data_IF_315083120808
#
_entry.id   IF_315083120808
#
_cell.length_a   1.000
_cell.length_b   1.000
_cell.length_c   1.000
_cell.angle_alpha   90.00
_cell.angle_beta   90.00
_cell.angle_gamma   90.00
#
_symmetry.space_group_name_H-M   'P 1'
#
loop_
_entity.id
_entity.type
_entity.pdbx_description
1 polymer ?
#
# COMPACT_ATOMS: atom_id res chain seq x y z
N UNK A 1 -18.09 66.50 4.12
CA UNK A 1 -16.33 65.33 3.97
C UNK A 1 -16.20 64.24 4.93
N UNK A 2 -16.62 64.92 6.28
CA UNK A 2 -16.40 63.92 7.15
C UNK A 2 -17.46 62.25 6.92
N UNK A 3 -18.80 62.79 6.70
CA UNK A 3 -19.58 61.43 6.18
C UNK A 3 -19.14 61.09 4.88
N UNK A 4 -18.60 61.41 3.93
CA UNK A 4 -18.10 60.87 2.09
C UNK A 4 -17.36 60.22 3.30
N UNK A 5 -15.94 60.73 4.19
CA UNK A 5 -15.20 59.97 4.30
C UNK A 5 -15.57 58.28 5.07
N UNK A 6 -16.51 58.54 5.90
CA UNK A 6 -17.16 57.51 6.51
C UNK A 6 -17.76 56.50 5.53
N UNK A 7 -18.66 56.81 4.60
CA UNK A 7 -19.28 56.15 4.02
C UNK A 7 -18.01 55.59 2.31
N UNK A 8 -16.88 56.01 2.35
CA UNK A 8 -15.89 55.34 1.86
C UNK A 8 -15.02 54.21 2.75
N UNK A 9 -14.49 54.72 3.83
CA UNK A 9 -14.27 53.58 4.82
C UNK A 9 -15.43 52.25 5.07
N UNK A 10 -16.71 52.70 5.25
CA UNK A 10 -17.78 51.14 5.19
C UNK A 10 -17.53 50.99 4.04
N UNK A 11 -17.45 51.29 2.93
CA UNK A 11 -17.90 50.70 1.20
C UNK A 11 -15.90 49.94 1.06
N UNK A 12 -15.56 50.40 1.45
CA UNK A 12 -13.83 49.84 1.63
C UNK A 12 -13.50 48.68 2.61
N UNK A 13 -14.49 48.64 3.80
CA UNK A 13 -14.77 47.82 4.66
C UNK A 13 -15.87 46.78 3.92
N UNK A 14 -16.43 47.12 3.92
CA UNK A 14 -17.39 45.45 2.88
C UNK A 14 -16.71 45.43 1.46
N UNK A 15 -15.94 45.90 0.71
CA UNK A 15 -15.42 45.30 -0.03
C UNK A 15 -14.05 44.22 0.09
N UNK A 16 -13.50 44.61 1.42
CA UNK A 16 -11.97 44.26 2.36
C UNK A 16 -12.72 42.88 2.78
N UNK A 17 -13.98 42.86 3.38
CA UNK A 17 -14.29 41.85 3.65
C UNK A 17 -14.92 40.65 2.90
N UNK A 18 -15.97 41.29 1.70
CA UNK A 18 -16.09 40.47 0.74
C UNK A 18 -14.75 39.84 -0.61
N UNK A 19 -13.71 40.42 -0.43
CA UNK A 19 -13.06 40.09 -1.93
C UNK A 19 -11.29 40.26 -1.04
N UNK A 20 -11.09 40.74 0.24
CA UNK A 20 -9.78 40.37 0.93
C UNK A 20 -9.52 38.94 0.77
N UNK A 21 -8.40 38.63 1.23
CA UNK A 21 -7.86 37.35 1.53
C UNK A 21 -8.33 36.92 2.95
N UNK A 22 -8.63 35.81 3.31
CA UNK A 22 -8.83 35.25 4.69
C UNK A 22 -7.06 35.15 5.06
N UNK A 23 -6.80 35.31 6.49
CA UNK A 23 -6.00 34.85 7.34
C UNK A 23 -5.80 33.76 8.09
N UNK A 24 -6.82 33.21 8.25
CA UNK A 24 -7.37 32.12 8.74
C UNK A 24 -6.40 30.41 8.18
N UNK A 25 -6.33 30.22 9.47
CA UNK A 25 -5.24 28.89 9.48
C UNK A 25 -6.10 27.65 9.78
N UNK A 26 -5.88 26.64 8.61
CA UNK A 26 -6.45 25.69 8.92
C UNK A 26 -6.12 24.70 10.09
N UNK A 27 -6.81 23.98 10.80
CA UNK A 27 -6.79 22.97 11.70
C UNK A 27 -5.93 22.19 11.16
N UNK A 28 -4.73 21.42 11.88
CA UNK A 28 -3.78 20.81 10.68
C UNK A 28 -4.20 19.54 11.20
N UNK A 29 -4.49 19.55 12.36
CA UNK A 29 -4.95 17.99 13.13
C UNK A 29 -6.07 17.42 12.53
N UNK A 30 -7.18 18.23 12.30
CA UNK A 30 -8.41 17.87 11.48
C UNK A 30 -7.89 17.74 10.02
N UNK A 31 -7.24 18.54 9.19
CA UNK A 31 -6.74 18.03 8.07
C UNK A 31 -6.35 16.79 8.24
N UNK A 32 -5.27 16.63 8.80
CA UNK A 32 -4.74 15.05 8.64
C UNK A 32 -5.69 13.99 9.13
N UNK A 33 -6.60 14.06 9.69
CA UNK A 33 -7.50 13.27 10.35
C UNK A 33 -6.93 12.63 12.33
N UNK A 34 -6.09 13.61 12.22
CA UNK A 34 -5.60 13.45 13.75
C UNK A 34 -6.27 13.89 14.94
N UNK A 35 -6.22 12.72 16.02
CA UNK A 35 -6.62 12.68 17.42
C UNK A 35 -6.23 12.38 18.60
N UNK A 36 -4.87 11.56 18.11
CA UNK A 36 -4.02 11.68 19.48
C UNK A 36 -2.59 11.64 18.97
N UNK A 37 -1.83 12.13 20.21
CA UNK A 37 -0.19 12.21 20.15
C UNK A 37 0.22 11.31 19.32
N UNK A 38 0.54 10.22 19.11
CA UNK A 38 0.64 9.21 18.66
C UNK A 38 0.12 8.78 17.48
N UNK A 39 -0.80 9.46 17.06
CA UNK A 39 -1.28 9.28 15.42
C UNK A 39 -0.07 10.00 14.43
N UNK A 40 -0.40 9.38 13.37
CA UNK A 40 0.22 9.67 12.33
C UNK A 40 -0.15 9.78 11.35
N UNK A 41 0.08 11.09 10.82
CA UNK A 41 -0.50 11.01 9.03
C UNK A 41 0.19 10.59 8.30
N UNK A 42 -0.50 9.72 7.39
CA UNK A 42 0.42 9.27 6.18
C UNK A 42 -0.10 10.23 4.75
N UNK A 43 1.16 10.37 3.98
CA UNK A 43 0.96 11.26 2.61
C UNK A 43 1.48 10.29 2.12
N UNK A 44 0.82 9.37 0.91
CA UNK A 44 1.69 8.37 0.09
C UNK A 44 1.13 9.29 -1.29
N UNK A 45 2.40 9.09 -2.00
CA UNK A 45 3.13 9.58 -3.49
C UNK A 45 1.68 10.77 -3.91
N UNK A 46 1.78 12.06 -2.67
CA UNK A 46 1.19 13.03 -2.68
C UNK A 46 -0.39 13.17 -2.24
N UNK A 47 -1.07 12.29 -1.67
CA UNK A 47 -2.08 12.22 -0.96
C UNK A 47 -2.38 11.74 0.02
N UNK A 48 -3.20 12.88 0.40
CA UNK A 48 -3.25 12.73 2.41
C UNK A 48 -4.14 11.06 2.37
N UNK A 49 -3.38 9.77 2.82
CA UNK A 49 -4.67 9.01 3.75
C UNK A 49 -4.95 9.26 4.78
N UNK A 50 -6.60 9.65 4.48
CA UNK A 50 -7.88 9.35 5.46
C UNK A 50 -7.82 7.91 6.37
N UNK A 51 -8.65 8.20 7.43
CA UNK A 51 -8.92 6.91 7.83
C UNK A 51 -10.58 6.44 7.15
N UNK A 52 -10.22 5.29 7.16
CA UNK A 52 -11.19 4.55 6.37
C UNK A 52 -12.20 3.91 7.00
N UNK A 53 -13.27 4.16 6.66
CA UNK A 53 -14.43 3.88 7.30
C UNK A 53 -14.74 2.16 7.18
N UNK A 54 -14.46 1.56 8.12
CA UNK A 54 -14.45 0.18 6.95
C UNK A 54 -15.76 -0.62 6.94
N UNK A 55 -15.96 -0.75 5.36
CA UNK A 55 -17.12 -1.08 4.48
C UNK A 55 -16.98 -2.72 5.01
N UNK A 56 -17.27 -2.98 6.17
CA UNK A 56 -17.34 -4.14 6.20
C UNK A 56 -19.08 -4.64 6.15
N UNK A 57 -19.27 -4.93 4.55
CA UNK A 57 -20.48 -5.68 3.68
C UNK A 57 -20.38 -7.19 4.60
N UNK A 58 -20.33 -7.22 6.13
CA UNK A 58 -21.23 -8.64 6.70
C UNK A 58 -20.36 -9.03 7.75
N UNK A 59 -20.53 -8.62 8.96
CA UNK A 59 -21.24 -9.22 10.28
C UNK A 59 -21.53 -8.52 11.14
N UNK A 60 -22.89 -8.81 11.61
CA UNK A 60 -23.82 -7.67 12.69
C UNK A 60 -23.06 -8.30 14.18
N UNK A 61 -22.02 -7.37 14.05
CA UNK A 61 -21.19 -7.06 15.45
C UNK A 61 -20.47 -6.03 15.35
N UNK A 62 -21.13 -4.38 16.41
CA UNK A 62 -20.96 -3.54 16.01
C UNK A 62 -19.69 -3.12 17.00
N UNK A 63 -18.24 -2.91 16.70
CA UNK A 63 -17.35 -1.99 16.47
C UNK A 63 -16.79 -1.88 15.20
N UNK A 64 -17.25 -0.77 14.43
CA UNK A 64 -16.57 0.03 13.46
C UNK A 64 -15.38 1.09 14.10
N UNK A 65 -14.36 0.22 13.91
CA UNK A 65 -13.36 1.06 14.61
C UNK A 65 -12.63 1.33 13.66
N UNK A 66 -12.82 2.96 12.99
CA UNK A 66 -11.52 3.16 11.84
C UNK A 66 -10.38 2.82 11.75
N UNK A 67 -9.77 2.54 11.08
CA UNK A 67 -8.30 2.06 10.90
C UNK A 67 -7.48 3.55 11.12
N UNK A 68 -6.41 3.83 11.97
CA UNK A 68 -5.47 4.94 12.04
C UNK A 68 -4.49 4.48 11.24
N UNK A 69 -4.11 5.19 9.77
CA UNK A 69 -3.52 5.03 9.12
C UNK A 69 -1.87 4.41 9.37
N UNK A 70 -1.35 5.73 10.33
CA UNK A 70 -0.07 4.85 11.04
C UNK A 70 -0.03 5.69 11.98
N UNK A 71 1.01 4.82 13.37
CA UNK A 71 1.06 5.46 14.63
C UNK A 71 2.50 5.19 14.52
N UNK A 72 2.76 6.49 16.09
CA UNK A 72 3.91 6.70 16.64
C UNK A 72 4.25 5.50 17.98
N UNK A 73 5.16 4.72 18.13
CA UNK A 73 5.59 3.61 19.40
C UNK A 73 6.91 3.94 19.50
N UNK A 74 6.98 4.19 20.95
CA UNK A 74 8.27 4.41 21.63
C UNK A 74 9.21 5.44 20.58
N UNK A 75 8.51 6.43 19.64
CA UNK A 75 9.34 7.53 18.91
C UNK A 75 9.45 6.81 17.61
N UNK A 76 9.51 5.57 17.07
CA UNK A 76 9.57 5.02 15.89
C UNK A 76 8.11 5.26 14.93
N UNK A 77 7.90 5.34 13.64
CA UNK A 77 6.95 5.42 12.86
C UNK A 77 6.68 4.25 11.90
N UNK A 78 5.34 3.95 12.32
CA UNK A 78 4.67 2.81 11.89
C UNK A 78 3.24 2.99 10.95
N UNK A 79 3.11 2.01 9.96
CA UNK A 79 2.21 2.14 8.65
C UNK A 79 1.38 1.16 9.46
N UNK A 80 -0.13 0.96 9.33
CA UNK A 80 -1.35 -0.29 9.25
C UNK A 80 -1.07 -0.80 8.05
N UNK A 81 -1.47 -2.53 8.57
CA UNK A 81 -0.72 -3.15 7.89
C UNK A 81 -1.78 -3.04 6.49
N UNK A 82 -3.10 -2.74 6.56
CA UNK A 82 -4.24 -2.25 5.05
C UNK A 82 -3.60 -1.23 4.63
N UNK A 83 -3.24 -0.58 4.78
CA UNK A 83 -2.43 0.59 4.05
C UNK A 83 -1.13 0.62 3.07
N UNK A 84 -0.22 -0.58 4.14
CA UNK A 84 0.89 -1.02 3.26
C UNK A 84 0.30 -2.10 2.30
N UNK A 85 -0.63 -2.83 2.54
CA UNK A 85 -0.75 -3.88 1.60
C UNK A 85 -1.37 -3.36 0.08
N UNK A 86 -2.30 -1.82 0.57
CA UNK A 86 -3.43 -1.68 -0.54
C UNK A 86 -2.75 -0.31 -1.11
N UNK A 87 -1.72 0.49 -0.35
CA UNK A 87 -0.88 1.74 -1.32
C UNK A 87 0.18 1.86 -1.43
N UNK A 88 1.29 0.71 -0.68
CA UNK A 88 2.59 0.62 -0.63
C UNK A 88 2.87 -0.53 -1.38
N UNK A 89 2.55 -1.99 -0.82
CA UNK A 89 3.43 -2.88 -1.04
C UNK A 89 2.39 -4.25 -0.66
N UNK A 90 1.67 -4.72 -1.47
CA UNK A 90 0.59 -5.76 -1.23
C UNK A 90 1.56 -7.11 -1.55
N UNK A 91 2.64 -7.16 -1.26
CA UNK A 91 3.27 -8.61 -0.46
C UNK A 91 3.69 -8.94 0.26
N UNK A 92 3.65 -7.75 1.42
CA UNK A 92 3.11 -7.98 2.77
C UNK A 92 2.18 -8.44 3.21
N UNK A 93 2.01 -9.72 4.21
CA UNK A 93 0.85 -10.73 4.27
C UNK A 93 0.80 -10.66 6.19
N UNK A 94 -0.76 -10.14 6.69
CA UNK A 94 -0.31 -10.20 7.91
C UNK A 94 -0.79 -11.76 8.16
N UNK A 95 -0.71 -12.31 8.83
CA UNK A 95 -1.48 -13.15 9.59
C UNK A 95 -1.77 -13.00 11.05
N UNK A 96 -3.02 -12.77 10.95
CA UNK A 96 -3.69 -12.52 12.56
C UNK A 96 -3.70 -14.03 13.56
N UNK A 97 -4.08 -15.14 12.73
CA UNK A 97 -3.93 -15.88 13.67
C UNK A 97 -2.90 -16.24 14.51
N UNK A 98 -1.89 -16.83 13.69
CA UNK A 98 -0.32 -16.85 14.14
C UNK A 98 0.08 -15.78 14.67
N UNK A 99 0.04 -14.19 14.09
CA UNK A 99 0.40 -13.34 14.83
C UNK A 99 1.65 -12.70 13.93
N UNK A 100 1.95 -13.34 12.84
CA UNK A 100 3.05 -13.36 12.34
C UNK A 100 2.95 -12.09 10.90
N UNK A 101 3.78 -11.35 10.56
CA UNK A 101 4.19 -10.58 8.94
C UNK A 101 5.04 -11.72 8.28
N UNK A 102 4.34 -11.72 7.05
CA UNK A 102 5.22 -12.44 6.18
C UNK A 102 5.29 -11.36 4.93
N UNK A 103 6.80 -11.72 4.23
CA UNK A 103 6.89 -11.18 3.28
C UNK A 103 7.60 -11.98 1.94
N UNK A 104 7.23 -12.22 0.94
CA UNK A 104 8.09 -13.43 -0.04
C UNK A 104 8.67 -12.95 -1.07
N UNK A 105 10.30 -13.46 -0.91
CA UNK A 105 11.09 -13.39 -2.01
C UNK A 105 11.47 -14.33 -2.66
N UNK A 106 12.28 -14.12 -3.80
CA UNK A 106 12.02 -15.28 -4.79
C UNK A 106 12.66 -16.35 -4.39
N UNK A 107 14.02 -16.42 -3.53
CA UNK A 107 14.76 -17.89 -2.74
C UNK A 107 14.45 -18.25 -1.63
N UNK A 108 12.89 -17.08 -0.90
CA UNK A 108 12.14 -17.43 0.19
C UNK A 108 11.94 -16.94 1.21
N UNK A 109 11.06 -16.70 2.63
CA UNK A 109 10.30 -15.93 3.34
C UNK A 109 11.47 -14.87 4.04
N UNK A 110 10.52 -13.90 4.08
CA UNK A 110 10.65 -12.94 5.53
C UNK A 110 9.94 -13.19 6.70
N UNK A 111 9.98 -13.61 8.10
CA UNK A 111 8.94 -14.23 8.94
C UNK A 111 9.29 -13.00 10.36
N UNK A 112 8.54 -12.32 10.60
CA UNK A 112 8.87 -11.35 11.55
C UNK A 112 7.41 -11.86 12.60
N UNK A 113 7.78 -11.71 13.66
CA UNK A 113 6.53 -11.92 15.15
C UNK A 113 6.22 -11.21 15.66
N UNK A 114 5.20 -10.93 15.70
CA UNK A 114 4.85 -9.48 17.03
C UNK A 114 5.35 -9.51 17.96
N UNK A 115 5.66 -7.66 17.88
CA UNK A 115 6.76 -7.64 19.11
C UNK A 115 8.01 -7.47 18.95
N UNK A 116 8.42 -8.16 17.97
CA UNK A 116 9.68 -8.76 17.74
C UNK A 116 10.39 -7.68 16.74
N UNK A 117 12.10 -7.64 17.27
CA UNK A 117 13.20 -6.65 16.51
C UNK A 117 13.81 -8.05 15.80
N UNK A 118 13.51 -8.94 16.01
CA UNK A 118 13.84 -10.42 15.36
C UNK A 118 13.50 -10.82 14.20
N UNK A 119 13.74 -11.02 13.14
CA UNK A 119 13.12 -11.79 12.19
C UNK A 119 13.76 -12.78 11.42
N UNK A 120 13.33 -13.93 10.52
CA UNK A 120 14.35 -14.88 10.04
C UNK A 120 13.83 -14.28 8.10
N UNK A 121 14.82 -13.99 7.66
CA UNK A 121 14.81 -14.26 6.01
C UNK A 121 15.65 -15.12 5.10
N UNK A 122 15.17 -15.78 4.26
CA UNK A 122 15.93 -16.85 4.23
C UNK A 122 16.42 -17.66 4.61
N UNK A 123 15.98 -18.25 5.54
CA UNK A 123 16.54 -19.14 6.58
C UNK A 123 17.66 -18.73 7.51
N UNK A 124 18.11 -17.68 7.53
CA UNK A 124 18.80 -16.50 8.65
C UNK A 124 18.18 -15.88 9.48
N UNK A 125 18.78 -15.49 10.27
CA UNK A 125 17.98 -15.00 11.64
C UNK A 125 18.79 -13.70 11.64
N UNK A 126 17.55 -12.47 11.09
CA UNK A 126 18.63 -10.81 11.42
C UNK A 126 17.75 -10.30 11.99
N UNK A 127 18.35 -9.02 12.67
CA UNK A 127 17.73 -7.84 14.46
C UNK A 127 17.79 -6.60 14.10
N UNK A 128 17.05 -5.98 14.21
CA UNK A 128 17.00 -4.22 14.32
C UNK A 128 17.18 -3.84 15.59
N UNK A 129 17.33 -2.80 15.41
CA UNK A 129 17.34 -2.03 16.73
C UNK A 129 15.96 -1.77 17.19
N UNK A 130 14.83 -1.33 16.47
CA UNK A 130 13.83 -1.47 16.70
C UNK A 130 12.85 -2.25 16.58
N UNK A 131 11.47 -2.67 17.70
CA UNK A 131 10.53 -3.69 16.78
C UNK A 131 9.78 -3.30 15.40
N UNK A 132 9.51 -4.03 14.90
CA UNK A 132 9.03 -4.06 13.09
C UNK A 132 7.98 -3.89 13.46
N UNK A 133 7.11 -5.15 14.30
CA UNK A 133 5.89 -4.89 14.09
C UNK A 133 4.91 -4.86 15.64
N UNK A 134 4.52 -4.13 15.63
CA UNK A 134 3.32 -4.03 17.07
C UNK A 134 1.94 -4.02 16.33
N UNK A 135 1.37 -4.40 17.65
CA UNK A 135 -0.37 -4.54 17.15
C UNK A 135 -1.18 -3.26 18.16
N UNK A 136 -2.32 -2.96 17.63
CA UNK A 136 -3.19 -2.32 18.60
C UNK A 136 -4.73 -2.47 18.32
N UNK A 137 -5.12 -3.12 19.20
CA UNK A 137 -6.17 -3.71 19.25
C UNK A 137 -5.95 -5.30 17.92
N UNK A 138 -6.50 -5.20 17.40
CA UNK A 138 -6.66 -6.51 16.53
C UNK A 138 -5.49 -5.58 14.90
N UNK A 139 -5.38 -4.50 14.90
CA UNK A 139 -5.04 -3.30 13.46
C UNK A 139 -3.13 -3.89 14.10
N UNK A 140 -2.33 -4.23 12.51
CA UNK A 140 -1.13 -4.57 12.73
C UNK A 140 -0.47 -3.06 12.56
N UNK A 141 0.67 -3.06 12.53
CA UNK A 141 1.54 -1.59 12.45
C UNK A 141 2.87 -2.27 11.89
N UNK A 142 3.41 -1.95 10.74
CA UNK A 142 4.62 -2.30 10.71
C UNK A 142 6.14 -0.95 10.52
N UNK A 143 6.75 -0.98 11.22
CA UNK A 143 8.08 -0.13 10.96
C UNK A 143 8.06 0.61 9.37
N UNK A 144 8.44 1.98 9.17
CA UNK A 144 8.65 2.50 7.79
C UNK A 144 10.06 1.69 7.74
N UNK A 145 11.05 1.72 8.62
CA UNK A 145 12.53 1.39 7.73
C UNK A 145 12.57 0.11 7.19
N UNK A 146 11.80 -0.70 8.34
CA UNK A 146 11.50 -2.26 7.77
C UNK A 146 10.58 -2.26 6.22
N UNK A 147 9.83 -1.60 6.10
CA UNK A 147 9.01 -1.64 4.67
C UNK A 147 10.01 -1.29 3.44
N UNK A 148 10.81 -0.05 3.96
CA UNK A 148 11.49 0.49 3.09
C UNK A 148 12.88 -0.50 2.96
N UNK A 149 12.97 -1.08 3.39
CA UNK A 149 13.87 -2.24 3.22
C UNK A 149 13.76 -3.04 2.31
N UNK A 150 12.17 -3.38 1.77
CA UNK A 150 11.87 -4.71 1.48
C UNK A 150 10.79 -3.71 -0.33
N UNK A 151 11.21 -2.40 -0.24
CA UNK A 151 9.98 -1.59 -0.95
C UNK A 151 10.69 -0.56 -1.38
N UNK A 152 10.58 -0.38 -2.93
CA UNK A 152 10.99 0.63 -3.52
C UNK A 152 10.47 2.17 -3.15
N UNK A 153 10.68 2.28 -1.82
CA UNK A 153 9.83 3.53 -1.27
C UNK A 153 10.91 4.43 -1.00
N UNK A 154 10.78 5.86 -0.76
CA UNK A 154 11.30 6.68 0.69
C UNK A 154 10.38 7.56 1.33
N UNK A 155 11.13 7.46 2.61
CA UNK A 155 10.32 8.36 3.51
C UNK A 155 10.66 9.60 4.15
N UNK A 156 10.28 10.62 4.36
CA UNK A 156 10.82 11.70 5.50
C UNK A 156 9.45 11.77 6.39
N UNK A 157 10.16 12.08 7.64
CA UNK A 157 8.74 12.09 8.82
C UNK A 157 9.06 13.78 9.09
N UNK A 158 7.74 14.50 9.63
CA UNK A 158 7.89 15.66 10.01
C UNK A 158 6.52 16.04 11.63
N UNK A 159 7.10 16.23 12.34
CA UNK A 159 6.71 17.23 13.44
C UNK A 159 4.96 18.04 13.40
N UNK A 160 4.39 17.99 14.33
CA UNK A 160 3.47 19.32 14.33
C UNK A 160 2.45 19.49 13.65
N UNK A 161 1.73 18.64 13.13
CA UNK A 161 1.30 17.14 13.63
C UNK A 161 2.58 16.29 13.27
N UNK A 162 2.19 14.73 13.77
CA UNK A 162 3.21 13.98 13.09
C UNK A 162 2.98 13.56 11.81
N UNK A 163 3.63 13.32 11.01
CA UNK A 163 3.59 13.05 9.80
C UNK A 163 4.57 12.28 8.71
N UNK A 164 4.26 11.55 8.29
CA UNK A 164 5.09 10.68 7.40
C UNK A 164 4.75 10.89 5.34
N UNK A 165 5.59 11.43 4.77
CA UNK A 165 5.49 11.82 3.53
C UNK A 165 6.25 10.21 3.20
N UNK A 166 5.15 9.84 1.85
CA UNK A 166 6.30 8.38 1.42
C UNK A 166 6.00 8.75 -0.35
N UNK A 167 7.28 8.25 -0.68
CA UNK A 167 6.97 7.96 -1.99
C UNK A 167 7.24 6.77 -2.76
N UNK A 168 6.09 5.95 -2.79
CA UNK A 168 6.57 4.76 -3.72
C UNK A 168 6.00 4.67 -5.24
N UNK A 169 5.77 5.59 -5.61
CA UNK A 169 5.86 5.79 -7.52
C UNK A 169 6.58 6.49 -8.09
N UNK A 170 7.70 6.01 -9.17
CA UNK A 170 8.94 6.77 -9.64
C UNK A 170 8.66 7.20 -10.93
N UNK A 171 9.07 7.84 -11.06
CA UNK A 171 8.63 8.70 -13.04
C UNK A 171 8.40 9.86 -12.92
N UNK A 172 8.00 10.60 -14.09
CA UNK A 172 7.69 12.07 -14.44
C UNK A 172 7.00 12.26 -13.35
N UNK A 173 7.35 13.40 -13.14
CA UNK A 173 6.60 14.11 -12.35
C UNK A 173 6.75 16.14 -12.39
N UNK A 174 5.66 16.78 -12.70
CA UNK A 174 5.62 18.45 -12.56
C UNK A 174 6.15 19.56 -11.58
N UNK A 175 6.86 19.90 -11.91
CA UNK A 175 7.20 20.57 -10.70
C UNK A 175 7.43 22.16 -10.77
N UNK A 176 7.37 23.14 -9.76
CA UNK A 176 7.11 24.70 -9.98
C UNK A 176 8.22 25.08 -8.78
N UNK A 177 8.17 26.10 -9.12
CA UNK A 177 9.35 27.44 -8.47
C UNK A 177 8.16 28.28 -7.56
N UNK A 178 8.34 28.59 -6.37
CA UNK A 178 7.62 29.58 -5.81
C UNK A 178 8.13 31.18 -6.08
N UNK A 179 7.39 31.86 -6.58
CA UNK A 179 8.43 33.40 -7.09
C UNK A 179 8.65 34.51 -5.36
N UNK A 180 7.37 33.96 -4.70
CA UNK A 180 7.76 34.99 -3.90
C UNK A 180 7.15 33.98 -2.68
N UNK A 181 7.00 34.59 -1.04
CA UNK A 181 6.83 33.89 -0.07
C UNK A 181 5.25 33.95 -0.23
N UNK A 182 4.22 33.45 -0.27
CA UNK A 182 3.45 32.98 -0.28
C UNK A 182 2.36 31.85 0.53
N UNK A 183 1.06 31.57 0.79
CA UNK A 183 0.59 30.59 1.44
C UNK A 183 0.16 28.99 0.21
N UNK A 184 -0.04 28.06 0.93
CA UNK A 184 -0.75 27.09 0.55
C UNK A 184 -1.91 27.11 1.19
N UNK A 185 -3.19 27.01 0.76
CA UNK A 185 -4.92 26.88 0.91
C UNK A 185 -4.98 25.85 0.83
N UNK A 186 -6.10 25.63 1.67
CA UNK A 186 -6.78 24.44 1.56
C UNK A 186 -7.50 23.96 0.42
N UNK A 187 -8.28 24.99 -0.26
CA UNK A 187 -9.39 24.91 -1.56
C UNK A 187 -8.57 26.21 -2.16
N UNK A 188 -8.76 25.87 -3.38
CA UNK A 188 -8.47 26.93 -4.61
C UNK A 188 -9.67 28.55 -4.34
N UNK A 189 -9.22 29.23 -3.43
CA UNK A 189 -9.66 30.61 -3.18
C UNK A 189 -9.20 31.26 -2.23
N UNK A 190 -9.09 32.91 -2.20
CA UNK A 190 -8.68 33.54 -1.48
C UNK A 190 -9.54 33.67 0.06
N UNK A 191 -10.23 33.05 -0.11
CA UNK A 191 -11.30 32.98 1.44
C UNK A 191 -10.87 31.40 2.20
N UNK A 192 -10.21 30.47 1.34
CA UNK A 192 -10.02 29.51 2.00
C UNK A 192 -9.23 29.48 2.85
N UNK A 193 -8.93 28.44 4.31
CA UNK A 193 -8.16 28.93 5.01
C UNK A 193 -6.50 27.94 4.45
N UNK A 194 -5.53 28.73 5.13
CA UNK A 194 -3.78 28.66 5.27
C UNK A 194 -3.86 27.29 5.55
N UNK A 195 -3.38 26.56 4.92
CA UNK A 195 -2.51 24.99 5.45
C UNK A 195 -0.90 25.43 5.84
N UNK A 196 -0.36 26.42 5.14
CA UNK A 196 1.31 26.36 5.54
C UNK A 196 1.28 27.43 4.75
N UNK A 197 2.31 28.28 4.98
CA UNK A 197 3.38 29.25 4.26
C UNK A 197 4.65 28.25 3.68
N UNK A 198 4.97 28.87 2.09
CA UNK A 198 6.22 28.41 1.69
C UNK A 198 7.00 29.81 1.12
N UNK A 199 7.72 29.77 0.88
CA UNK A 199 9.02 31.21 0.95
C UNK A 199 9.34 30.99 -0.49
N UNK A 200 10.26 31.98 -1.17
CA UNK A 200 10.43 32.67 -2.45
C UNK A 200 11.55 31.52 -2.51
N UNK A 201 11.41 30.71 -3.97
CA UNK A 201 12.51 29.61 -4.68
C UNK A 201 11.91 28.37 -3.81
N UNK A 202 11.36 27.99 -2.69
CA UNK A 202 10.38 26.74 -2.68
C UNK A 202 10.04 25.66 -4.00
N UNK A 203 10.34 24.12 -3.83
CA UNK A 203 9.85 23.90 -4.79
C UNK A 203 8.84 22.98 -4.22
N UNK A 204 7.47 23.01 -5.14
CA UNK A 204 6.45 22.56 -5.18
C UNK A 204 6.35 21.04 -5.92
N UNK A 205 5.36 19.97 -5.69
CA UNK A 205 4.76 19.25 -6.93
C UNK A 205 3.76 19.98 -7.10
N UNK A 206 3.43 19.91 -8.91
CA UNK A 206 1.74 20.51 -9.39
C UNK A 206 0.98 19.05 -9.81
N UNK A 207 0.39 19.07 -9.18
CA UNK A 207 -0.86 17.94 -8.93
C UNK A 207 -1.94 17.99 -10.00
N UNK A 208 -2.16 19.07 -9.98
CA UNK A 208 -3.79 19.55 -10.84
C UNK A 208 -3.39 21.37 -11.62
N UNK A 209 -3.16 21.52 -12.62
CA UNK A 209 -3.20 23.09 -12.78
C UNK A 209 -5.13 23.24 -13.48
N UNK A 210 -5.43 24.47 -12.57
CA UNK A 210 -7.48 24.80 -12.17
C UNK A 210 -6.74 26.17 -12.53
N UNK A 211 -6.79 27.00 -13.52
CA UNK A 211 -7.35 28.14 -14.13
C UNK A 211 -5.75 29.00 -13.16
N UNK A 212 -7.00 30.14 -11.98
CA UNK A 212 -6.15 30.66 -11.47
C UNK A 212 -5.35 30.26 -10.52
N UNK A 213 -5.30 28.88 -9.99
CA UNK A 213 -4.88 28.30 -8.67
C UNK A 213 -4.27 26.86 -9.64
N UNK A 214 -3.50 26.26 -8.68
CA UNK A 214 -2.70 24.86 -9.11
C UNK A 214 -2.40 24.13 -8.03
N UNK A 215 -3.10 22.90 -8.02
CA UNK A 215 -2.96 22.53 -6.51
C UNK A 215 -1.49 21.77 -6.64
N UNK A 216 -0.67 21.46 -5.42
CA UNK A 216 0.63 21.29 -5.14
C UNK A 216 0.69 20.44 -3.96
N UNK A 217 1.55 19.83 -4.04
CA UNK A 217 2.10 19.28 -2.57
C UNK A 217 3.33 19.78 -2.60
N UNK A 218 4.07 20.00 -0.95
CA UNK A 218 4.77 20.90 -0.57
C UNK A 218 5.88 19.62 -0.01
N UNK A 219 7.30 19.92 -0.05
CA UNK A 219 7.71 18.80 0.60
C UNK A 219 7.52 18.57 1.73
N UNK A 220 6.97 19.49 2.72
CA UNK A 220 7.12 18.85 4.17
C UNK A 220 5.47 18.43 4.23
N UNK A 221 4.73 17.89 2.99
CA UNK A 221 3.42 17.02 2.93
C UNK A 221 2.16 17.17 2.36
N UNK A 222 2.00 18.91 2.86
CA UNK A 222 1.21 19.36 2.93
C UNK A 222 0.57 19.61 1.28
N UNK A 223 -1.07 19.46 1.11
CA UNK A 223 -1.64 19.02 -0.63
C UNK A 223 -2.73 20.26 -0.15
N UNK A 224 -2.75 20.78 -1.12
CA UNK A 224 -3.38 22.22 -1.63
C UNK A 224 -2.94 23.45 -2.50
N UNK A 225 -3.62 24.49 -2.36
CA UNK A 225 -3.79 25.25 -3.96
C UNK A 225 -3.11 26.11 -3.37
N UNK A 226 -2.40 27.05 -4.37
CA UNK A 226 -1.41 27.70 -4.79
C UNK A 226 -1.83 28.89 -5.79
N UNK A 227 -2.28 30.19 -5.64
CA UNK A 227 -2.28 30.94 -7.25
C UNK A 227 -1.21 30.78 -8.09
N UNK A 228 -1.45 30.15 -9.59
CA UNK A 228 -0.78 30.38 -10.55
C UNK A 228 0.15 31.33 -11.09
N UNK A 229 -0.10 32.48 -10.95
CA UNK A 229 0.70 33.74 -11.25
C UNK A 229 1.83 33.59 -10.11
N UNK A 230 1.95 32.89 -8.69
CA UNK A 230 3.03 32.98 -7.55
C UNK A 230 3.92 31.61 -8.17
N UNK A 231 3.91 31.18 -8.81
CA UNK A 231 4.20 30.04 -9.11
C UNK A 231 5.20 30.41 -10.30
N UNK A 232 6.43 29.70 -10.86
CA UNK A 232 6.79 29.98 -12.03
C UNK A 232 7.41 28.63 -12.50
N UNK A 233 8.76 28.42 -13.48
CA UNK A 233 9.09 27.29 -14.06
C UNK A 233 9.09 26.09 -13.97
N UNK A 234 7.84 26.14 -14.18
CA UNK A 234 7.14 25.07 -14.55
C UNK A 234 7.92 24.32 -15.27
N UNK A 235 8.29 22.52 -14.96
CA UNK A 235 8.98 21.86 -15.60
C UNK A 235 8.70 20.16 -15.35
N UNK A 236 9.10 19.49 -16.04
CA UNK A 236 8.62 18.11 -15.95
C UNK A 236 10.22 17.61 -14.76
N UNK A 237 9.90 16.67 -14.17
CA UNK A 237 11.37 16.46 -13.81
C UNK A 237 11.16 14.50 -13.63
N UNK A 238 12.17 13.72 -14.29
CA UNK A 238 12.30 12.29 -13.33
C UNK A 238 12.99 11.98 -12.24
N UNK A 239 11.80 11.66 -11.65
CA UNK A 239 12.42 10.38 -9.88
C UNK A 239 12.88 9.42 -10.07
N UNK A 240 13.30 9.34 -9.61
CA UNK A 240 13.70 7.57 -9.12
C UNK A 240 14.69 7.07 -8.03
N UNK A 241 14.89 6.25 -7.43
CA UNK A 241 14.94 5.39 -6.11
C UNK A 241 16.63 4.08 -6.63
N UNK A 242 17.64 4.12 -6.15
CA UNK A 242 17.94 3.65 -6.71
C UNK A 242 17.44 2.16 -5.51
N UNK A 243 17.19 0.96 -6.40
CA UNK A 243 16.54 0.02 -5.67
C UNK A 243 16.68 -1.35 -6.77
N UNK A 244 16.94 -2.06 -6.28
CA UNK A 244 16.98 -3.70 -7.42
C UNK A 244 15.56 -4.18 -6.82
N UNK A 245 14.90 -4.19 -7.63
CA UNK A 245 13.49 -4.81 -7.73
C UNK A 245 13.79 -6.50 -7.02
N UNK A 246 13.68 -7.35 -6.65
CA UNK A 246 13.42 -8.83 -6.49
C UNK A 246 12.41 -9.43 -7.96
N UNK A 247 13.63 -10.06 -8.42
CA UNK A 247 12.99 -11.28 -9.91
C UNK A 247 12.11 -12.28 -9.29
N UNK A 248 11.08 -12.55 -9.84
CA UNK A 248 10.35 -13.44 -9.58
C UNK A 248 10.06 -14.09 -10.76
N UNK A 249 10.71 -15.42 -10.54
CA UNK A 249 10.06 -16.62 -11.85
C UNK A 249 8.34 -16.56 -11.80
N UNK A 250 7.98 -16.71 -12.81
CA UNK A 250 6.65 -16.88 -12.73
C UNK A 250 6.52 -18.20 -13.85
N UNK A 251 6.25 -19.51 -13.25
CA UNK A 251 6.13 -20.92 -14.64
C UNK A 251 5.03 -20.51 -15.76
N UNK A 252 4.82 -19.31 -16.47
CA UNK A 252 4.07 -19.53 -17.76
C UNK A 252 4.19 -19.96 -18.66
N UNK A 253 3.18 -20.90 -19.06
CA UNK A 253 3.31 -22.13 -19.86
C UNK A 253 2.99 -21.16 -21.75
N UNK A 254 3.34 -21.40 -23.10
CA UNK A 254 3.48 -20.86 -23.99
C UNK A 254 2.15 -21.29 -24.74
N UNK A 255 1.66 -21.62 -24.11
CA UNK A 255 -0.48 -22.55 -24.96
C UNK A 255 -1.69 -22.11 -23.43
N UNK A 256 -2.61 -22.29 -23.75
CA UNK A 256 -3.92 -22.25 -23.22
C UNK A 256 -3.93 -23.30 -22.31
N UNK A 257 -3.98 -23.56 -20.65
CA UNK A 257 -3.77 -24.71 -20.08
C UNK A 257 -5.32 -24.77 -20.15
N UNK A 258 -5.73 -26.54 -20.50
CA UNK A 258 -6.88 -26.92 -20.54
C UNK A 258 -6.95 -27.85 -19.38
N UNK A 259 -7.08 -28.42 -18.22
CA UNK A 259 -6.50 -28.72 -17.25
C UNK A 259 -8.35 -29.63 -16.53
N UNK A 260 -7.94 -31.24 -16.72
CA UNK A 260 -8.48 -31.64 -15.76
C UNK A 260 -8.64 -32.44 -14.72
N UNK A 261 -8.81 -32.32 -13.53
CA UNK A 261 -8.87 -33.17 -12.11
C UNK A 261 -8.99 -34.61 -12.35
N UNK A 262 -8.16 -35.49 -12.30
CA UNK A 262 -8.31 -37.10 -11.65
C UNK A 262 -8.53 -37.51 -10.69
N UNK A 263 -9.67 -37.97 -9.91
CA UNK A 263 -9.55 -38.35 -8.29
C UNK A 263 -9.09 -39.52 -8.73
N UNK A 264 -7.77 -39.46 -7.90
CA UNK A 264 -7.57 -41.19 -7.90
C UNK A 264 -7.20 -41.21 -6.61
N UNK A 265 -8.30 -42.49 -6.30
CA UNK A 265 -8.67 -42.87 -4.75
C UNK A 265 -7.53 -43.76 -4.01
N UNK A 266 -6.61 -44.49 -4.78
CA UNK A 266 -5.94 -45.38 -4.70
C UNK A 266 -4.78 -45.48 -5.29
N UNK A 267 -3.59 -46.92 -5.35
CA UNK A 267 -3.01 -46.84 -6.61
C UNK A 267 -3.46 -47.96 -8.00
N UNK A 268 -4.30 -48.27 -7.33
CA UNK A 268 -5.41 -49.79 -8.13
C UNK A 268 -5.71 -48.41 -9.34
N UNK A 269 -6.55 -47.32 -8.94
CA UNK A 269 -7.20 -46.24 -9.75
C UNK A 269 -6.34 -45.62 -10.78
N UNK A 270 -5.17 -45.99 -10.48
CA UNK A 270 -4.27 -45.00 -11.26
C UNK A 270 -4.40 -45.43 -13.08
N UNK A 271 -4.26 -47.01 -13.07
CA UNK A 271 -5.04 -47.56 -14.42
C UNK A 271 -6.83 -46.97 -14.63
N UNK A 272 -7.11 -45.96 -14.58
CA UNK A 272 -7.90 -45.79 -15.36
C UNK A 272 -8.09 -44.64 -16.07
N UNK A 273 -6.18 -44.22 -16.48
CA UNK A 273 -6.48 -42.79 -17.02
C UNK A 273 -6.40 -43.11 -18.41
N UNK A 274 -6.33 -44.36 -19.32
CA UNK A 274 -6.55 -44.65 -20.11
C UNK A 274 -7.96 -44.87 -20.71
N UNK A 275 -8.64 -45.05 -19.99
CA UNK A 275 -10.41 -44.73 -19.81
C UNK A 275 -10.87 -43.14 -19.96
N UNK A 276 -10.26 -42.55 -19.05
CA UNK A 276 -11.00 -41.21 -18.64
C UNK A 276 -9.95 -40.23 -19.80
N UNK A 277 -9.15 -40.71 -20.60
CA UNK A 277 -8.13 -39.77 -21.75
C UNK A 277 -8.77 -40.32 -23.11
N UNK A 278 -9.18 -41.48 -23.41
CA UNK A 278 -10.36 -41.82 -24.14
C UNK A 278 -11.65 -41.47 -24.36
N UNK A 279 -12.10 -40.79 -23.49
CA UNK A 279 -13.53 -40.36 -23.36
C UNK A 279 -13.24 -38.51 -23.18
N UNK A 280 -12.24 -37.94 -23.35
CA UNK A 280 -11.78 -36.47 -23.39
C UNK A 280 -11.12 -36.33 -24.46
N UNK A 281 -11.14 -34.78 -25.11
CA UNK A 281 -10.75 -34.24 -25.94
C UNK A 281 -10.58 -32.65 -25.55
N UNK A 282 -9.13 -32.08 -26.18
CA UNK A 282 -8.95 -30.64 -26.28
C UNK A 282 -8.19 -30.56 -24.51
N UNK A 283 -7.56 -31.61 -24.17
CA UNK A 283 -6.90 -31.41 -22.48
C UNK A 283 -5.18 -31.25 -23.03
N UNK A 284 -4.83 -30.29 -22.29
CA UNK A 284 -3.27 -29.96 -22.62
C UNK A 284 -2.61 -30.35 -21.23
N UNK A 285 -3.59 -30.75 -20.08
CA UNK A 285 -3.35 -31.08 -18.65
C UNK A 285 -4.11 -31.70 -17.87
N UNK A 286 -3.31 -33.18 -17.22
CA UNK A 286 -4.38 -33.34 -16.36
C UNK A 286 -3.72 -33.63 -14.80
N UNK A 287 -4.12 -33.50 -13.57
CA UNK A 287 -4.01 -33.34 -12.29
C UNK A 287 -4.59 -34.17 -11.31
N UNK A 288 -3.67 -35.25 -11.44
CA UNK A 288 -3.93 -36.75 -10.64
C UNK A 288 -4.17 -36.47 -8.81
N UNK A 289 -5.21 -36.95 -7.97
CA UNK A 289 -5.02 -36.53 -6.53
C UNK A 289 -3.80 -37.27 -5.78
N UNK A 290 -2.37 -37.18 -5.98
CA UNK A 290 -1.64 -38.86 -5.87
C UNK A 290 -1.22 -38.14 -4.36
N UNK A 291 -1.05 -36.95 -4.13
CA UNK A 291 -0.13 -36.85 -2.48
C UNK A 291 -1.17 -36.32 -1.79
N UNK A 292 -0.81 -36.46 -0.22
CA UNK A 292 -1.73 -35.69 0.57
C UNK A 292 -0.85 -35.81 1.97
N UNK A 293 -0.70 -34.71 3.06
CA UNK A 293 -0.13 -34.99 4.18
C UNK A 293 -0.42 -35.50 4.84
N UNK A 294 0.86 -36.78 5.57
CA UNK A 294 0.97 -38.47 5.92
C UNK A 294 0.50 -37.67 7.55
N UNK A 295 0.74 -36.74 8.30
CA UNK A 295 0.62 -36.58 9.84
C UNK A 295 1.18 -34.92 10.07
N UNK A 296 1.28 -34.54 10.93
CA UNK A 296 1.70 -33.04 11.40
C UNK A 296 3.11 -32.90 11.42
N UNK A 297 3.77 -33.41 11.24
CA UNK A 297 5.63 -33.72 11.15
C UNK A 297 5.52 -33.43 9.20
N UNK A 298 4.49 -32.71 8.66
CA UNK A 298 4.83 -32.66 7.05
C UNK A 298 5.88 -33.88 5.97
N UNK A 299 5.37 -35.41 7.07
CA UNK A 299 5.21 -36.38 5.64
C UNK A 299 4.36 -36.30 4.94
N UNK A 300 4.99 -37.22 3.83
CA UNK A 300 3.82 -36.85 2.87
C UNK A 300 3.60 -38.44 2.12
N UNK A 301 2.15 -38.65 1.45
CA UNK A 301 1.70 -40.07 1.35
C UNK A 301 1.51 -39.65 0.01
N UNK A 302 2.49 -40.84 -0.97
CA UNK A 302 1.76 -40.77 -2.44
C UNK A 302 1.56 -42.28 -3.05
N UNK A 303 0.33 -41.94 -4.04
CA UNK A 303 0.25 -42.31 -4.76
C UNK A 303 0.42 -42.84 -6.20
N UNK A 304 1.75 -42.03 -6.60
CA UNK A 304 1.83 -41.68 -7.92
C UNK A 304 2.45 -43.02 -8.66
N UNK A 305 2.05 -42.49 -9.52
CA UNK A 305 2.31 -43.83 -10.85
C UNK A 305 3.03 -43.63 -12.00
N UNK A 306 4.43 -43.73 -12.10
CA UNK A 306 4.74 -43.60 -13.58
C UNK A 306 4.50 -44.02 -14.92
N UNK A 307 3.82 -44.77 -14.89
CA UNK A 307 2.87 -45.57 -16.32
C UNK A 307 1.89 -44.89 -16.45
N UNK A 308 1.44 -44.00 -15.04
CA UNK A 308 0.06 -42.67 -15.74
C UNK A 308 0.73 -42.19 -16.12
N UNK A 309 1.68 -41.38 -15.51
CA UNK A 309 2.54 -40.36 -16.08
C UNK A 309 3.27 -40.13 -17.74
N UNK A 310 3.31 -41.70 -18.07
CA UNK A 310 3.61 -42.36 -19.10
C UNK A 310 3.18 -42.13 -20.72
N UNK A 311 1.51 -42.77 -20.19
CA UNK A 311 0.94 -42.82 -21.24
C UNK A 311 0.06 -41.33 -21.05
N UNK A 312 0.14 -40.74 -20.14
CA UNK A 312 -0.28 -38.95 -19.74
C UNK A 312 0.76 -38.32 -21.25
N UNK A 313 1.66 -38.56 -20.98
CA UNK A 313 2.73 -37.86 -21.52
C UNK A 313 2.63 -38.09 -23.57
N UNK A 314 2.63 -39.68 -23.43
CA UNK A 314 2.36 -40.15 -24.60
C UNK A 314 1.32 -39.71 -25.67
N UNK A 315 0.20 -39.39 -24.92
CA UNK A 315 -1.22 -38.40 -25.16
C UNK A 315 -1.04 -37.21 -25.28
N UNK A 316 -0.12 -36.38 -25.36
CA UNK A 316 0.51 -34.91 -25.18
C UNK A 316 -0.22 -34.72 -24.71
N UNK A 317 -0.48 -34.79 -23.02
CA UNK A 317 -0.99 -33.87 -21.48
C UNK A 317 0.58 -34.04 -20.64
N UNK A 318 0.23 -33.21 -20.01
CA UNK A 318 1.30 -32.51 -18.92
C UNK A 318 0.41 -33.25 -17.55
N UNK A 319 1.19 -33.62 -16.65
CA UNK A 319 0.75 -34.26 -15.68
C UNK A 319 1.04 -32.91 -14.37
N UNK A 320 0.26 -32.82 -13.70
CA UNK A 320 0.14 -31.33 -12.68
C UNK A 320 -0.67 -32.53 -11.51
N UNK A 321 0.52 -32.82 -10.63
CA UNK A 321 0.12 -33.92 -9.24
C UNK A 321 -0.53 -32.82 -8.33
N UNK A 322 -1.94 -33.35 -7.78
CA UNK A 322 -2.65 -32.63 -6.87
C UNK A 322 -1.95 -32.67 -5.11
N UNK A 323 -1.70 -31.80 -4.64
CA UNK A 323 -0.95 -32.41 -2.98
C UNK A 323 -2.65 -31.65 -2.75
N UNK A 324 -2.96 -32.66 -1.32
CA UNK A 324 -4.24 -32.04 -0.50
C UNK A 324 -4.06 -32.36 0.91
N UNK A 325 -4.40 -31.80 1.81
CA UNK A 325 -4.12 -31.42 3.31
C UNK A 325 -5.28 -31.82 4.30
N UNK A 326 -7.06 -32.28 3.44
CA UNK A 326 -7.94 -32.63 3.89
C UNK A 326 -7.67 -33.88 4.50
N UNK A 327 -7.35 -33.62 6.45
CA UNK A 327 -7.72 -35.20 7.04
C UNK A 327 -9.15 -35.00 6.78
N UNK A 328 -9.88 -36.07 6.33
CA UNK A 328 -11.46 -36.32 6.28
C UNK A 328 -11.25 -36.46 7.57
N UNK A 329 -12.43 -35.33 8.41
CA UNK A 329 -12.64 -35.48 9.54
C UNK A 329 -14.16 -36.63 10.11
#
# INVERSE_FOLDING_TARGET
IIILLIMILAVGAVFFKRYGSSNEEADKEQYYGIENSDDLALIINNEVVKKEESSAESSSDSSTDSVIPGKVFDGQYYVAYQVLRDKINSRFYWDANERVLLYTLPDGNVSVSENSSEYTAVNETKSEDYVILKTDGDIAYIALPFIQEYTNMEYSVEQEPNRAIITSKWGEIETAEVKKDTQVRYLGGVKSPILTEVKKSDKVTVLEDEDDWMKVATADGYVGYIKTKFLKNQKKEKTSRDFTEPVYSDMTEDHSINMAWHNVTNAAANNAVQQVLASTSGLTTIAPTWFSLADTEGNISSIADADYVNYAHTAGLEVWAVFRDFHGG
#
